data_IF_252138718820
#
_entry.id   IF_252138718820
#
_cell.length_a   1.000
_cell.length_b   1.000
_cell.length_c   1.000
_cell.angle_alpha   90.00
_cell.angle_beta   90.00
_cell.angle_gamma   90.00
#
_symmetry.space_group_name_H-M   'P 1'
#
loop_
_entity.id
_entity.type
_entity.pdbx_description
1 polymer ?
#
# COMPACT_ATOMS: atom_id res chain seq x y z
N UNK A 1 -17.23 10.91 25.05
CA UNK A 1 -16.53 11.47 23.78
C UNK A 1 -15.36 12.43 24.79
N UNK A 2 -14.29 12.60 24.38
CA UNK A 2 -12.92 13.40 25.25
C UNK A 2 -12.65 14.32 23.82
N UNK A 3 -12.33 15.62 24.47
CA UNK A 3 -11.23 16.24 23.49
C UNK A 3 -10.48 16.27 24.23
N UNK A 4 -8.86 16.77 23.52
CA UNK A 4 -7.54 16.31 23.88
C UNK A 4 -7.05 17.73 23.09
N UNK A 5 -6.14 18.15 23.05
CA UNK A 5 -5.05 19.25 22.63
C UNK A 5 -3.76 18.29 22.00
N UNK A 6 -3.53 18.46 21.15
CA UNK A 6 -2.51 18.03 20.31
C UNK A 6 -1.17 18.12 21.15
N UNK A 7 -0.04 17.20 21.61
CA UNK A 7 1.07 17.42 22.30
C UNK A 7 2.47 18.23 21.03
N UNK A 8 1.79 17.64 19.71
CA UNK A 8 2.69 18.18 18.97
C UNK A 8 2.58 19.95 18.05
N UNK A 9 1.27 19.73 17.67
CA UNK A 9 0.77 20.98 17.07
C UNK A 9 -0.21 22.12 17.67
N UNK A 10 -0.66 21.40 18.96
CA UNK A 10 -1.50 22.27 20.05
C UNK A 10 -2.96 22.54 19.90
N UNK A 11 -3.40 21.52 18.31
CA UNK A 11 -4.72 22.05 17.82
C UNK A 11 -5.45 20.62 18.77
N UNK A 12 -6.59 21.07 18.61
CA UNK A 12 -7.60 19.72 19.52
C UNK A 12 -7.59 19.11 18.42
N UNK A 13 -7.86 17.81 19.13
CA UNK A 13 -8.77 16.79 18.41
C UNK A 13 -9.78 15.93 19.31
N UNK A 14 -10.56 15.42 18.84
CA UNK A 14 -11.89 14.34 19.42
C UNK A 14 -11.10 12.93 20.03
N UNK A 15 -11.62 12.10 21.16
CA UNK A 15 -11.49 10.85 21.11
C UNK A 15 -13.08 10.07 21.12
N UNK A 16 -13.64 9.40 20.23
CA UNK A 16 -14.90 8.42 20.41
C UNK A 16 -14.84 7.76 21.59
N UNK A 17 -15.94 7.50 22.10
CA UNK A 17 -16.50 5.98 22.86
C UNK A 17 -15.60 5.06 22.58
N UNK A 18 -16.05 4.63 21.41
CA UNK A 18 -15.76 3.56 20.34
C UNK A 18 -14.11 3.43 20.03
N UNK A 19 -13.42 4.48 20.10
CA UNK A 19 -11.88 4.54 20.16
C UNK A 19 -11.61 4.36 21.69
N UNK A 20 -12.22 4.32 23.00
CA UNK A 20 -11.60 4.26 23.90
C UNK A 20 -12.16 2.78 24.22
N UNK A 21 -12.92 2.49 23.99
CA UNK A 21 -12.99 0.45 24.21
C UNK A 21 -11.89 -0.16 23.47
N UNK A 22 -11.60 0.44 21.96
CA UNK A 22 -10.35 0.23 20.88
C UNK A 22 -9.11 0.34 21.62
N UNK A 23 -8.61 0.94 22.54
CA UNK A 23 -7.50 1.23 23.57
C UNK A 23 -7.55 0.10 24.72
N UNK A 24 -8.66 0.29 25.63
CA UNK A 24 -8.56 -0.80 26.11
C UNK A 24 -8.59 -2.10 25.85
N UNK A 25 -9.42 -2.55 24.83
CA UNK A 25 -9.07 -4.07 23.64
C UNK A 25 -7.17 -4.26 23.73
N UNK A 26 -6.36 -3.23 23.57
CA UNK A 26 -4.98 -3.53 23.29
C UNK A 26 -4.08 -3.20 24.32
N UNK A 27 -5.03 -2.91 25.87
CA UNK A 27 -4.10 -2.34 26.64
C UNK A 27 -3.03 -1.19 26.81
N UNK A 28 -3.18 -0.37 25.83
CA UNK A 28 -2.26 0.98 25.88
C UNK A 28 -3.05 2.64 25.77
N UNK A 29 -2.32 3.43 26.38
CA UNK A 29 -3.29 4.47 27.12
C UNK A 29 -3.71 4.96 25.52
N UNK A 30 -4.51 5.91 25.54
CA UNK A 30 -5.17 6.94 24.66
C UNK A 30 -3.99 8.08 24.35
N UNK A 31 -4.28 8.09 22.68
CA UNK A 31 -3.21 8.77 21.78
C UNK A 31 -3.29 10.35 22.66
N UNK A 32 -1.52 10.67 22.72
CA UNK A 32 -1.40 12.67 22.71
C UNK A 32 -1.28 13.23 21.58
N UNK A 33 -1.23 12.57 20.29
CA UNK A 33 -1.22 13.08 19.04
C UNK A 33 -2.41 13.24 18.44
N UNK A 34 -2.91 14.00 17.89
CA UNK A 34 -3.76 14.51 16.64
C UNK A 34 -3.74 13.47 15.64
N UNK A 35 -4.52 12.54 14.76
CA UNK A 35 -4.48 11.59 13.27
C UNK A 35 -3.06 12.25 12.23
N UNK A 36 -3.22 13.61 12.47
CA UNK A 36 -2.29 14.06 11.17
C UNK A 36 -0.93 14.02 11.30
N UNK A 37 -0.77 14.76 12.91
CA UNK A 37 0.38 14.94 13.22
C UNK A 37 1.09 12.41 13.42
N UNK A 38 0.48 12.20 13.61
CA UNK A 38 0.21 10.60 13.47
C UNK A 38 0.77 10.05 12.22
N UNK A 39 -0.10 10.32 11.22
CA UNK A 39 0.41 10.04 9.74
C UNK A 39 1.87 10.63 9.22
N UNK A 40 2.04 11.95 9.49
CA UNK A 40 3.50 12.73 9.33
C UNK A 40 4.49 11.60 9.63
N UNK A 41 4.61 11.34 11.17
CA UNK A 41 5.34 10.58 12.08
C UNK A 41 5.49 9.05 11.27
N UNK A 42 4.67 8.85 10.52
CA UNK A 42 4.69 7.00 9.89
C UNK A 42 5.89 6.98 8.48
N UNK A 43 5.17 8.19 7.87
CA UNK A 43 5.65 8.08 6.57
C UNK A 43 7.15 8.87 6.34
N UNK A 44 7.56 9.73 7.68
CA UNK A 44 8.98 9.70 7.65
C UNK A 44 10.01 8.36 7.55
N UNK A 45 9.50 7.23 7.23
CA UNK A 45 9.93 5.82 7.97
C UNK A 45 9.78 4.97 6.10
N UNK A 46 9.70 5.81 5.25
CA UNK A 46 9.23 4.88 4.28
C UNK A 46 9.62 6.28 2.84
N UNK A 47 10.13 5.57 1.92
CA UNK A 47 10.39 6.23 0.72
C UNK A 47 10.38 5.19 -0.25
N UNK A 48 8.86 5.84 -1.44
CA UNK A 48 8.82 5.10 -2.42
C UNK A 48 9.31 5.27 -3.57
N UNK A 49 9.98 6.81 -3.68
CA UNK A 49 9.59 7.44 -4.64
C UNK A 49 11.12 8.00 -5.18
N UNK A 50 12.14 8.54 -4.24
CA UNK A 50 13.20 8.78 -4.55
C UNK A 50 14.74 7.48 -4.57
N UNK A 51 14.93 7.62 -5.92
CA UNK A 51 16.02 6.99 -5.55
C UNK A 51 17.46 7.25 -5.80
N UNK A 52 18.20 6.97 -5.19
CA UNK A 52 20.10 7.28 -5.31
C UNK A 52 20.66 5.93 -5.60
N UNK A 53 22.05 6.42 -6.61
CA UNK A 53 22.85 5.28 -6.83
C UNK A 53 23.97 5.56 -5.35
N UNK A 54 24.40 4.82 -4.40
CA UNK A 54 25.36 4.81 -3.91
C UNK A 54 25.84 3.68 -4.01
N UNK A 55 27.32 3.21 -2.91
CA UNK A 55 28.16 2.45 -2.89
C UNK A 55 27.80 1.77 -1.59
N UNK A 56 27.50 0.79 -1.39
CA UNK A 56 27.37 -0.55 -0.37
C UNK A 56 28.50 -0.80 0.16
N UNK A 57 28.20 -0.21 1.74
CA UNK A 57 28.85 -0.14 3.13
C UNK A 57 29.87 -1.19 3.12
N UNK A 58 29.26 -2.31 3.22
CA UNK A 58 30.16 -3.74 2.91
C UNK A 58 31.29 -4.08 1.78
N UNK A 59 30.35 -4.09 0.24
CA UNK A 59 31.22 -5.02 -0.85
C UNK A 59 31.74 -3.59 -1.83
N UNK A 60 31.21 -2.36 -1.49
CA UNK A 60 31.56 -1.03 -2.27
C UNK A 60 31.26 -1.14 -3.42
N UNK A 61 30.34 -1.89 -3.89
CA UNK A 61 29.57 -1.83 -5.40
C UNK A 61 28.61 -0.91 -5.27
N UNK A 62 28.04 -0.39 -6.60
CA UNK A 62 26.85 0.38 -6.49
C UNK A 62 25.77 -0.47 -6.77
N UNK A 63 24.93 0.17 -6.35
CA UNK A 63 23.43 -0.06 -6.18
C UNK A 63 22.73 1.03 -6.07
N UNK A 64 21.26 0.66 -6.13
CA UNK A 64 20.48 1.79 -6.16
C UNK A 64 19.89 1.56 -4.62
N UNK A 65 19.45 2.75 -3.98
CA UNK A 65 18.77 2.71 -3.12
C UNK A 65 17.90 3.47 -2.25
N UNK A 66 16.69 3.62 -1.80
CA UNK A 66 16.05 4.68 -0.90
C UNK A 66 16.57 5.39 -0.08
N UNK A 67 17.81 5.79 0.14
CA UNK A 67 18.72 6.34 0.93
C UNK A 67 19.62 7.04 0.61
N UNK A 68 19.64 8.65 0.62
CA UNK A 68 20.20 9.68 0.11
C UNK A 68 21.97 9.52 0.82
N UNK A 69 22.72 9.82 0.39
CA UNK A 69 24.69 9.96 0.70
C UNK A 69 24.42 9.81 1.98
N UNK A 70 24.24 11.19 2.52
CA UNK A 70 24.09 11.86 3.52
C UNK A 70 23.56 11.14 4.45
N UNK A 71 22.83 10.11 4.36
CA UNK A 71 22.08 9.13 5.57
C UNK A 71 23.06 8.26 6.59
N UNK A 72 22.88 8.61 7.29
CA UNK A 72 23.65 8.49 8.38
C UNK A 72 23.68 6.75 9.09
N UNK A 73 23.07 5.98 8.37
CA UNK A 73 22.78 4.56 8.30
C UNK A 73 24.06 3.94 7.50
N UNK A 74 24.35 2.71 7.67
CA UNK A 74 25.07 2.00 6.91
C UNK A 74 24.54 1.24 6.15
N UNK A 75 24.21 1.46 4.87
CA UNK A 75 23.54 0.89 4.16
C UNK A 75 24.21 -0.62 2.98
N UNK A 76 23.36 -1.64 3.14
CA UNK A 76 23.87 -2.56 2.24
C UNK A 76 23.30 -2.90 1.11
N UNK A 77 24.06 -3.18 0.08
CA UNK A 77 22.83 -3.60 -1.02
C UNK A 77 22.02 -5.31 -0.80
N UNK A 78 21.38 -5.70 -1.56
CA UNK A 78 20.23 -6.78 -1.31
C UNK A 78 21.22 -8.05 -1.43
N UNK A 79 22.19 -8.34 -1.52
CA UNK A 79 23.13 -9.24 -1.82
C UNK A 79 24.13 -9.41 -0.66
N UNK A 80 24.52 -7.90 0.02
CA UNK A 80 25.07 -8.38 1.42
C UNK A 80 24.11 -8.35 2.70
N UNK A 81 23.02 -7.99 2.40
CA UNK A 81 22.13 -7.55 3.78
C UNK A 81 21.60 -9.29 3.79
N UNK A 82 21.34 -10.26 2.73
CA UNK A 82 21.19 -11.35 2.73
C UNK A 82 22.12 -12.28 2.99
N UNK A 83 23.60 -11.89 3.29
CA UNK A 83 24.77 -12.43 3.50
C UNK A 83 25.08 -12.80 5.06
N UNK A 84 25.43 -13.87 5.15
CA UNK A 84 26.14 -14.16 6.54
C UNK A 84 27.33 -13.71 7.00
N UNK A 85 27.63 -12.25 5.94
CA UNK A 85 29.22 -11.71 6.32
C UNK A 85 28.39 -10.67 7.67
N UNK A 86 27.24 -10.44 8.25
CA UNK A 86 27.21 -9.60 9.43
C UNK A 86 26.19 -10.74 10.13
N UNK A 87 25.76 -10.36 11.36
CA UNK A 87 25.08 -10.44 11.92
C UNK A 87 24.22 -9.74 12.51
N UNK A 88 22.85 -9.46 13.18
CA UNK A 88 22.24 -8.51 13.87
C UNK A 88 22.35 -8.74 15.70
N UNK A 89 22.85 -9.95 15.95
CA UNK A 89 23.37 -9.87 17.15
C UNK A 89 24.41 -9.55 17.59
N UNK A 90 25.20 -9.08 17.11
CA UNK A 90 26.59 -8.26 17.04
C UNK A 90 26.55 -6.87 17.92
N UNK A 91 25.55 -6.60 17.64
CA UNK A 91 24.69 -5.10 17.96
C UNK A 91 24.29 -4.97 19.08
N UNK A 92 23.95 -6.04 19.99
CA UNK A 92 23.49 -6.80 21.01
C UNK A 92 23.44 -5.72 22.00
N UNK A 93 22.26 -4.72 23.10
CA UNK A 93 22.46 -4.25 23.88
C UNK A 93 22.08 -4.88 25.46
N UNK A 94 22.19 -4.75 26.11
CA UNK A 94 22.01 -4.58 27.73
C UNK A 94 20.97 -2.95 28.38
N UNK A 95 19.91 -3.90 28.63
CA UNK A 95 19.26 -2.26 28.81
C UNK A 95 19.48 -1.59 30.14
N UNK A 96 20.35 -0.09 29.87
CA UNK A 96 20.70 0.73 30.72
C UNK A 96 19.26 1.41 31.58
N UNK A 97 19.12 1.48 32.32
CA UNK A 97 18.10 1.89 33.46
C UNK A 97 18.94 3.41 33.60
N UNK A 98 20.12 3.92 33.35
CA UNK A 98 20.14 5.51 33.35
C UNK A 98 19.72 6.15 32.10
N UNK A 99 19.48 5.40 31.22
CA UNK A 99 19.27 6.15 30.15
C UNK A 99 17.71 6.00 29.51
N UNK A 100 16.97 6.74 28.81
CA UNK A 100 15.80 7.33 28.57
C UNK A 100 15.30 6.02 27.68
N UNK A 101 14.50 4.71 27.31
CA UNK A 101 14.48 4.00 26.24
C UNK A 101 14.25 4.39 24.41
N UNK A 102 13.82 5.62 24.08
CA UNK A 102 14.18 5.69 23.15
C UNK A 102 15.60 6.76 22.17
N UNK A 103 16.06 7.01 23.39
CA UNK A 103 17.49 7.44 23.07
C UNK A 103 18.40 6.14 22.98
N UNK A 104 18.30 4.66 23.68
CA UNK A 104 18.72 3.79 23.30
C UNK A 104 18.40 2.98 22.14
N UNK A 105 17.36 3.11 21.86
CA UNK A 105 16.68 2.37 20.76
C UNK A 105 17.35 2.98 19.40
N UNK A 106 17.28 4.66 19.58
CA UNK A 106 17.93 5.55 18.50
C UNK A 106 19.21 5.42 18.39
N UNK A 107 20.07 5.27 19.40
CA UNK A 107 21.31 4.71 19.00
C UNK A 107 21.53 3.07 18.35
N UNK A 108 20.67 1.88 18.64
CA UNK A 108 20.81 1.15 18.31
C UNK A 108 20.47 0.95 16.69
N UNK A 109 19.51 2.06 16.10
CA UNK A 109 19.26 2.52 14.84
C UNK A 109 20.23 2.88 14.11
N UNK A 110 21.04 3.36 14.26
CA UNK A 110 22.25 3.80 13.72
C UNK A 110 23.37 2.94 13.56
N UNK A 111 23.78 2.20 14.69
CA UNK A 111 24.31 1.11 14.57
C UNK A 111 24.31 -0.38 13.33
N UNK A 112 22.95 -0.58 13.78
CA UNK A 112 22.34 -1.73 13.28
C UNK A 112 22.86 -1.20 10.82
N UNK A 113 22.79 -1.85 10.40
CA UNK A 113 22.80 -1.79 9.42
C UNK A 113 21.53 -1.94 8.47
N UNK A 114 21.64 -1.49 6.94
CA UNK A 114 20.22 -0.98 6.77
C UNK A 114 20.37 -2.06 5.14
N UNK A 115 19.20 -2.48 4.80
CA UNK A 115 19.07 -2.59 3.58
C UNK A 115 18.65 -1.29 2.10
N UNK A 116 19.72 -1.85 1.25
CA UNK A 116 20.09 -0.43 0.18
C UNK A 116 18.21 -0.35 -0.40
N UNK A 117 17.54 -1.39 -0.50
CA UNK A 117 15.95 -1.53 -1.17
C UNK A 117 14.99 -2.50 -0.71
N UNK A 118 14.21 -2.58 -0.41
CA UNK A 118 12.93 -3.60 -0.67
C UNK A 118 12.81 -4.75 -1.42
N UNK A 119 13.47 -5.69 -0.98
CA UNK A 119 12.85 -6.54 -2.48
C UNK A 119 13.14 -7.90 -1.58
N UNK A 120 11.65 -8.45 -1.65
CA UNK A 120 11.63 -9.80 -1.22
C UNK A 120 11.31 -11.01 -2.06
N UNK A 121 12.19 -12.45 -1.74
CA UNK A 121 11.99 -13.31 -2.68
C UNK A 121 13.07 -13.25 -4.35
N UNK A 122 12.78 -13.76 -4.97
CA UNK A 122 13.50 -13.45 -6.71
C UNK A 122 12.91 -12.18 -7.36
N UNK A 123 13.80 -11.54 -7.63
CA UNK A 123 13.15 -10.02 -8.69
C UNK A 123 14.39 -10.17 -9.85
N UNK A 124 13.39 -10.04 -11.16
CA UNK A 124 14.83 -10.24 -11.80
C UNK A 124 14.41 -9.29 -13.13
N UNK A 125 15.58 -8.07 -13.24
CA UNK A 125 15.17 -6.71 -14.01
C UNK A 125 14.30 -5.96 -13.51
N UNK A 126 14.66 -5.91 -12.79
CA UNK A 126 13.58 -4.66 -11.65
C UNK A 126 14.38 -3.86 -10.63
N UNK A 127 15.56 -3.56 -10.76
CA UNK A 127 16.53 -2.67 -10.25
C UNK A 127 16.55 -1.61 -9.69
N UNK A 128 15.58 -1.29 -10.11
CA UNK A 128 14.99 0.11 -9.65
C UNK A 128 13.87 0.12 -8.47
N UNK A 129 12.90 -0.86 -8.47
CA UNK A 129 11.64 -1.19 -7.42
C UNK A 129 12.24 -1.64 -6.53
N UNK A 130 11.38 -0.86 -5.40
CA UNK A 130 11.15 -0.88 -4.29
C UNK A 130 9.84 -1.27 -3.30
N UNK A 131 10.00 -1.90 -2.72
CA UNK A 131 9.09 -2.71 -1.73
C UNK A 131 8.34 -3.52 -2.72
N UNK A 132 8.98 -4.48 -3.44
CA UNK A 132 8.36 -5.20 -4.37
C UNK A 132 8.80 -7.14 -3.34
N UNK A 133 7.88 -7.86 -4.31
CA UNK A 133 8.13 -9.00 -4.27
C UNK A 133 7.60 -9.70 -5.53
N UNK A 134 8.67 -10.89 -5.64
CA UNK A 134 8.30 -11.53 -6.97
C UNK A 134 8.11 -10.81 -7.91
N UNK A 135 8.82 -9.91 -8.87
CA UNK A 135 8.76 -9.45 -9.80
C UNK A 135 10.02 -9.84 -10.65
N UNK A 136 8.94 -9.93 -11.99
CA UNK A 136 9.62 -9.47 -13.41
C UNK A 136 9.88 -8.63 -14.48
N UNK A 137 10.78 -8.11 -15.14
CA UNK A 137 10.42 -6.96 -15.98
C UNK A 137 9.38 -5.87 -15.61
N UNK A 138 10.29 -5.47 -14.69
CA UNK A 138 9.35 -4.04 -14.59
C UNK A 138 9.96 -2.77 -14.13
N UNK A 139 9.62 -1.44 -14.82
CA UNK A 139 10.30 -0.34 -14.52
C UNK A 139 9.21 1.13 -14.69
N UNK A 140 8.98 1.69 -13.50
CA UNK A 140 10.04 2.15 -12.74
C UNK A 140 9.25 1.84 -11.02
N UNK A 141 8.33 1.37 -11.15
CA UNK A 141 7.41 1.32 -9.91
C UNK A 141 7.32 1.14 -8.45
N UNK A 142 6.88 1.26 -7.50
CA UNK A 142 7.04 0.98 -6.43
C UNK A 142 5.56 0.11 -5.67
N UNK A 143 5.94 -0.97 -6.07
CA UNK A 143 4.24 -1.96 -6.42
C UNK A 143 3.46 -1.56 -7.26
N UNK A 144 2.04 -2.31 -6.74
CA UNK A 144 2.17 -3.39 -8.52
C UNK A 144 2.59 -5.01 -7.72
N UNK A 145 1.79 -6.03 -8.47
CA UNK A 145 1.93 -7.16 -7.74
C UNK A 145 1.82 -8.00 -9.10
N UNK A 146 2.28 -8.95 -9.78
CA UNK A 146 3.71 -8.50 -9.42
C UNK A 146 4.23 -8.38 -11.03
N UNK A 147 4.05 -8.14 -11.95
CA UNK A 147 3.76 -8.20 -13.29
C UNK A 147 4.85 -9.08 -14.33
N UNK A 148 4.80 -8.90 -15.42
CA UNK A 148 5.27 -9.20 -16.69
C UNK A 148 4.70 -8.30 -18.02
N UNK A 149 5.42 -7.55 -18.37
CA UNK A 149 5.96 -6.49 -18.14
C UNK A 149 5.21 -5.09 -18.26
N UNK A 150 5.99 -4.35 -17.56
CA UNK A 150 5.19 -3.42 -16.40
C UNK A 150 5.72 -1.74 -16.70
N UNK A 151 5.39 -0.80 -17.26
CA UNK A 151 6.05 0.62 -17.31
C UNK A 151 4.83 1.75 -17.23
N UNK A 152 5.13 3.06 -17.02
CA UNK A 152 6.36 3.78 -16.37
C UNK A 152 5.34 3.89 -14.98
N UNK A 153 4.48 3.37 -14.69
CA UNK A 153 4.71 2.72 -13.38
C UNK A 153 2.63 1.88 -12.82
N UNK A 154 2.38 2.93 -12.20
CA UNK A 154 0.96 2.48 -11.69
C UNK A 154 0.87 1.18 -10.55
N UNK A 155 0.31 1.42 -9.76
CA UNK A 155 -0.57 0.36 -8.67
C UNK A 155 -0.88 -0.70 -9.40
N UNK A 156 -0.04 -1.63 -10.37
CA UNK A 156 -0.66 -2.66 -10.94
C UNK A 156 -0.76 -4.27 -10.58
N UNK A 157 -2.39 -4.64 -10.72
CA UNK A 157 -2.40 -5.96 -9.72
C UNK A 157 -3.46 -6.32 -10.62
N UNK A 158 -3.60 -6.79 -11.13
CA UNK A 158 -3.90 -6.69 -12.99
C UNK A 158 -2.32 -6.74 -13.50
N UNK A 159 -2.00 -7.20 -14.83
CA UNK A 159 -0.68 -7.03 -15.69
C UNK A 159 -1.56 -7.41 -17.11
N UNK A 160 -0.38 -6.97 -17.96
CA UNK A 160 -1.54 -6.22 -19.17
C UNK A 160 -0.74 -7.13 -20.63
N UNK A 161 0.60 -6.71 -20.62
CA UNK A 161 1.51 -5.91 -20.69
C UNK A 161 1.48 -4.61 -20.86
N UNK A 162 1.90 -3.21 -19.52
CA UNK A 162 1.68 -2.04 -19.59
C UNK A 162 2.81 -1.00 -19.68
N UNK A 163 2.32 -0.08 -21.10
CA UNK A 163 2.46 1.10 -21.03
C UNK A 163 1.04 2.11 -21.58
N UNK A 164 0.98 3.09 -20.79
CA UNK A 164 1.29 3.80 -19.76
C UNK A 164 0.24 3.93 -18.82
N UNK A 165 0.87 4.41 -17.22
CA UNK A 165 -0.31 3.62 -16.45
C UNK A 165 -0.47 4.41 -15.06
N UNK A 166 -1.99 4.25 -14.81
CA UNK A 166 -2.56 4.90 -13.32
C UNK A 166 -4.11 4.51 -13.87
N UNK A 167 -5.04 3.71 -13.01
CA UNK A 167 -4.93 2.77 -12.22
C UNK A 167 -6.09 1.57 -12.37
N UNK A 168 -5.61 0.25 -12.07
CA UNK A 168 -5.85 -0.71 -12.83
C UNK A 168 -5.75 -2.29 -12.08
N UNK A 169 -7.22 -3.09 -12.40
CA UNK A 169 -7.51 -4.25 -12.09
C UNK A 169 -8.73 -5.07 -12.44
N UNK A 170 -8.94 -6.27 -12.95
CA UNK A 170 -8.35 -7.22 -14.07
C UNK A 170 -8.64 -7.08 -15.59
N UNK A 171 -7.63 -8.20 -16.25
CA UNK A 171 -7.98 -7.42 -17.75
C UNK A 171 -6.58 -8.65 -18.95
N UNK A 172 -7.20 -8.34 -19.95
CA UNK A 172 -6.33 -8.38 -21.20
C UNK A 172 -6.55 -7.68 -22.39
N UNK A 173 -5.60 -7.39 -23.17
CA UNK A 173 -6.07 -6.38 -24.68
C UNK A 173 -6.72 -5.21 -24.37
N UNK A 174 -6.04 -4.30 -23.21
CA UNK A 174 -6.87 -3.36 -23.29
C UNK A 174 -5.91 -2.14 -23.73
N UNK A 175 -6.47 -0.85 -23.79
CA UNK A 175 -5.53 0.25 -23.55
C UNK A 175 -6.51 1.69 -23.53
N UNK A 176 -5.39 2.70 -21.90
CA UNK A 176 -6.15 3.58 -21.45
C UNK A 176 -7.20 3.35 -20.48
N UNK A 177 -7.11 2.45 -19.88
CA UNK A 177 -8.43 1.74 -19.51
C UNK A 177 -8.24 2.40 -17.73
N UNK A 178 -8.93 2.91 -16.76
CA UNK A 178 -8.38 3.84 -15.87
C UNK A 178 -9.72 3.72 -14.10
N UNK A 179 -9.56 2.69 -13.30
CA UNK A 179 -10.62 2.18 -12.55
C UNK A 179 -11.29 1.57 -13.00
N UNK A 180 -11.21 0.45 -13.74
CA UNK A 180 -12.03 -0.28 -14.51
C UNK A 180 -11.23 -2.05 -14.58
N UNK A 181 -12.50 -2.75 -14.39
CA UNK A 181 -12.26 -4.29 -14.17
C UNK A 181 -13.20 -5.14 -14.97
N UNK A 182 -12.17 -6.41 -14.91
CA UNK A 182 -12.92 -7.44 -16.07
C UNK A 182 -13.75 -7.05 -17.39
N UNK A 183 -12.47 -6.52 -17.84
CA UNK A 183 -12.66 -5.89 -19.40
C UNK A 183 -12.03 -6.76 -20.56
N UNK A 184 -12.24 -6.72 -21.42
CA UNK A 184 -11.48 -7.64 -22.64
C UNK A 184 -11.59 -7.01 -23.88
N UNK A 185 -11.06 -6.66 -24.62
CA UNK A 185 -10.62 -6.15 -25.91
C UNK A 185 -11.39 -4.53 -26.11
N UNK A 186 -10.98 -3.71 -25.08
CA UNK A 186 -11.83 -2.30 -24.64
C UNK A 186 -10.94 -0.89 -24.76
N UNK A 187 -10.76 0.04 -25.42
CA UNK A 187 -10.29 1.25 -25.27
C UNK A 187 -10.79 2.26 -24.54
N UNK A 188 -10.33 3.08 -23.39
CA UNK A 188 -10.99 4.26 -23.22
C UNK A 188 -11.77 3.87 -22.43
N UNK A 189 -11.83 2.86 -21.34
CA UNK A 189 -12.82 3.23 -20.25
C UNK A 189 -12.41 3.26 -18.73
N UNK A 190 -13.01 4.61 -18.34
CA UNK A 190 -13.43 4.61 -17.33
C UNK A 190 -14.57 4.32 -16.32
N UNK A 191 -14.06 3.84 -14.80
CA UNK A 191 -15.22 3.31 -14.10
C UNK A 191 -16.15 2.23 -14.26
N UNK A 192 -15.16 1.45 -15.53
CA UNK A 192 -16.33 0.52 -16.18
C UNK A 192 -15.85 -0.83 -15.73
N UNK A 193 -16.46 -1.68 -16.45
CA UNK A 193 -16.87 -3.25 -15.86
C UNK A 193 -17.54 -3.90 -16.43
N UNK A 194 -17.22 -5.17 -16.71
CA UNK A 194 -17.72 -6.11 -17.62
C UNK A 194 -18.08 -6.11 -18.84
N UNK A 195 -17.18 -5.56 -19.24
CA UNK A 195 -17.28 -4.92 -20.74
C UNK A 195 -16.47 -5.87 -21.84
N UNK A 196 -17.13 -5.47 -23.17
CA UNK A 196 -16.46 -6.72 -24.30
C UNK A 196 -16.61 -5.89 -25.13
N UNK A 197 -15.68 -6.01 -26.55
CA UNK A 197 -15.72 -5.00 -27.49
C UNK A 197 -16.03 -3.36 -27.59
N UNK A 198 -15.87 -2.85 -26.25
CA UNK A 198 -16.35 -1.64 -25.82
C UNK A 198 -15.32 -0.64 -26.27
N UNK A 199 -15.23 0.57 -26.75
CA UNK A 199 -14.28 1.82 -26.70
C UNK A 199 -15.37 2.93 -26.32
N UNK A 200 -14.51 3.96 -25.69
CA UNK A 200 -14.85 5.43 -24.92
C UNK A 200 -16.52 5.34 -24.20
N UNK A 201 -16.18 4.21 -22.97
CA UNK A 201 -16.78 3.81 -21.71
C UNK A 201 -16.79 4.82 -20.70
N UNK A 202 -17.74 5.65 -20.30
CA UNK A 202 -17.92 6.50 -18.79
C UNK A 202 -18.75 5.58 -17.62
N UNK A 203 -17.97 4.80 -16.61
CA UNK A 203 -19.13 4.44 -15.52
C UNK A 203 -20.05 3.49 -15.91
N UNK A 204 -19.57 2.09 -17.10
CA UNK A 204 -20.90 1.49 -17.99
C UNK A 204 -20.12 -0.05 -16.91
N UNK A 205 -21.75 -0.88 -16.93
CA UNK A 205 -21.08 -1.77 -16.71
C UNK A 205 -22.28 -3.04 -17.41
N UNK A 206 -21.18 -4.25 -17.56
CA UNK A 206 -22.13 -5.50 -18.49
C UNK A 206 -22.19 -5.22 -19.55
N UNK A 207 -21.31 -4.65 -20.21
CA UNK A 207 -21.85 -3.88 -21.73
C UNK A 207 -21.28 -4.82 -23.14
N UNK A 208 -21.42 -4.87 -24.17
CA UNK A 208 -20.67 -6.01 -24.97
C UNK A 208 -21.32 -5.11 -26.42
N UNK A 209 -20.03 -4.74 -26.89
CA UNK A 209 -20.09 -4.21 -28.38
C UNK A 209 -20.86 -2.68 -28.70
N UNK A 210 -20.20 -1.57 -27.40
CA UNK A 210 -20.45 -0.77 -27.21
C UNK A 210 -19.78 0.68 -27.36
N UNK A 211 -19.95 1.97 -27.94
CA UNK A 211 -19.04 3.10 -28.36
C UNK A 211 -19.45 4.42 -27.83
N UNK A 212 -18.38 4.89 -27.25
CA UNK A 212 -19.00 6.42 -26.83
C UNK A 212 -20.03 6.81 -26.00
N UNK A 213 -19.98 6.52 -25.21
CA UNK A 213 -21.79 5.99 -24.60
C UNK A 213 -20.98 6.23 -22.88
N UNK A 214 -22.15 6.79 -21.47
CA UNK A 214 -21.77 6.61 -20.46
C UNK A 214 -22.85 6.11 -19.74
N UNK A 215 -22.36 5.64 -18.53
CA UNK A 215 -23.33 5.19 -17.51
C UNK A 215 -24.57 4.19 -17.94
N UNK A 216 -24.21 3.32 -18.71
CA UNK A 216 -24.50 2.36 -19.76
C UNK A 216 -24.93 0.78 -18.40
N UNK A 217 -26.10 0.40 -18.44
CA UNK A 217 -26.20 -1.12 -17.46
C UNK A 217 -26.72 -2.23 -18.27
N UNK A 218 -26.24 -3.40 -18.48
CA UNK A 218 -27.02 -4.43 -18.97
C UNK A 218 -27.06 -4.25 -20.66
N UNK A 219 -26.30 -3.26 -21.53
CA UNK A 219 -26.26 -2.83 -22.79
C UNK A 219 -25.52 -3.58 -24.07
N UNK A 220 -26.09 -3.96 -25.07
CA UNK A 220 -25.38 -4.09 -25.95
C UNK A 220 -25.42 -3.57 -27.35
N UNK A 221 -25.08 -3.26 -28.37
CA UNK A 221 -24.88 -2.42 -29.73
C UNK A 221 -25.32 -0.72 -29.52
N UNK A 222 -24.65 -0.29 -28.51
CA UNK A 222 -25.13 1.04 -28.42
C UNK A 222 -24.15 2.30 -28.72
N UNK A 223 -24.69 3.04 -29.81
CA UNK A 223 -23.33 4.13 -30.37
C UNK A 223 -23.66 5.39 -29.73
N UNK A 224 -23.05 6.38 -29.63
CA UNK A 224 -23.23 7.61 -29.09
C UNK A 224 -24.54 7.49 -28.07
N UNK A 225 -24.80 6.94 -27.08
CA UNK A 225 -25.81 6.63 -26.09
C UNK A 225 -26.99 6.09 -27.01
N UNK A 226 -27.20 6.16 -28.40
CA UNK A 226 -28.44 5.10 -29.22
C UNK A 226 -28.19 3.82 -29.27
N UNK A 227 -29.19 2.86 -28.88
CA UNK A 227 -29.68 1.59 -29.26
C UNK A 227 -29.65 1.29 -30.60
N UNK A 228 -29.01 0.34 -31.06
CA UNK A 228 -28.80 -0.10 -32.35
C UNK A 228 -29.49 -1.04 -32.66
N UNK A 229 -29.53 -1.85 -33.82
CA UNK A 229 -29.66 -2.75 -34.00
C UNK A 229 -28.08 -3.52 -34.25
N UNK A 230 -27.77 -4.97 -33.81
CA UNK A 230 -26.15 -5.37 -34.42
C UNK A 230 -25.77 -5.02 -36.08
N UNK A 231 -26.61 -5.06 -36.97
CA UNK A 231 -26.20 -4.65 -38.68
C UNK A 231 -25.78 -3.47 -38.50
N UNK A 232 -26.79 -2.40 -37.73
CA UNK A 232 -26.54 -1.22 -38.04
C UNK A 232 -25.12 -0.52 -37.17
N UNK A 233 -24.78 -0.98 -35.95
CA UNK A 233 -23.90 -0.96 -34.98
C UNK A 233 -22.31 -1.42 -35.98
N UNK A 234 -22.07 -2.13 -36.32
CA UNK A 234 -21.35 -2.97 -36.86
C UNK A 234 -21.05 -1.75 -38.11
N UNK A 235 -22.09 -1.49 -38.83
CA UNK A 235 -21.78 -0.85 -39.86
C UNK A 235 -21.24 0.97 -39.69
N UNK A 236 -21.65 1.06 -38.88
CA UNK A 236 -21.33 2.53 -37.86
C UNK A 236 -20.02 1.96 -37.03
N UNK A 237 -19.30 0.88 -36.62
CA UNK A 237 -17.84 0.83 -36.33
C UNK A 237 -17.23 0.83 -37.42
N UNK A 238 -17.47 0.21 -38.67
CA UNK A 238 -16.35 0.36 -39.67
C UNK A 238 -16.29 1.29 -40.73
N UNK A 239 -17.02 2.74 -40.18
CA UNK A 239 -17.00 3.67 -40.63
C UNK A 239 -15.80 5.02 -39.62
N UNK A 240 -15.16 4.09 -38.72
CA UNK A 240 -14.64 4.97 -37.77
C UNK A 240 -13.05 4.03 -38.31
N UNK A 241 -12.10 5.10 -38.79
CA UNK A 241 -10.32 4.65 -38.86
C UNK A 241 -10.04 4.71 -37.47
N UNK A 242 -10.11 3.93 -36.96
CA UNK A 242 -9.32 3.72 -35.94
C UNK A 242 -7.60 4.34 -35.61
N UNK A 243 -7.08 4.04 -36.90
CA UNK A 243 -5.72 3.70 -37.25
C UNK A 243 -5.07 5.65 -37.24
N UNK A 244 -5.75 6.23 -37.22
CA UNK A 244 -5.97 7.83 -37.60
C UNK A 244 -5.37 8.70 -36.41
N UNK A 245 -4.05 9.32 -36.38
CA UNK A 245 -3.99 10.22 -35.30
C UNK A 245 -5.21 11.26 -34.99
N UNK A 246 -5.24 12.20 -36.29
CA UNK A 246 -6.73 12.99 -36.08
C UNK A 246 -7.89 12.52 -35.74
N UNK A 247 -8.29 11.53 -35.94
CA UNK A 247 -9.35 10.44 -35.99
C UNK A 247 -9.45 10.35 -34.40
N UNK A 248 -8.01 9.93 -33.43
CA UNK A 248 -8.00 9.28 -31.86
C UNK A 248 -8.22 10.63 -31.09
N UNK A 249 -7.44 11.58 -31.63
CA UNK A 249 -7.96 13.35 -30.89
C UNK A 249 -8.99 13.80 -30.61
N UNK A 250 -9.61 13.50 -32.01
CA UNK A 250 -10.89 14.20 -31.90
C UNK A 250 -12.02 13.03 -31.20
N UNK A 251 -11.67 11.59 -30.94
CA UNK A 251 -12.44 11.08 -30.16
C UNK A 251 -11.97 11.14 -28.86
N UNK A 252 -10.83 11.38 -28.48
CA UNK A 252 -9.81 11.54 -26.89
C UNK A 252 -11.25 12.85 -26.64
N UNK A 253 -11.26 13.59 -27.32
CA UNK A 253 -11.53 15.07 -27.03
C UNK A 253 -13.28 14.94 -26.79
N UNK A 254 -14.32 14.20 -27.55
CA UNK A 254 -15.62 14.21 -27.16
C UNK A 254 -15.62 13.17 -26.14
N UNK A 255 -14.94 12.02 -26.10
CA UNK A 255 -15.03 11.56 -24.66
C UNK A 255 -14.63 11.95 -23.27
N UNK A 256 -14.21 12.69 -23.23
CA UNK A 256 -13.45 14.32 -21.97
C UNK A 256 -14.79 14.88 -21.97
N UNK A 257 -15.49 15.31 -23.46
CA UNK A 257 -16.83 16.02 -23.29
C UNK A 257 -17.97 15.33 -22.61
N UNK A 258 -18.05 14.24 -23.08
CA UNK A 258 -18.92 13.48 -22.65
C UNK A 258 -18.93 12.85 -21.15
N UNK A 259 -17.69 12.54 -20.72
CA UNK A 259 -17.60 12.20 -19.46
C UNK A 259 -17.71 12.93 -18.26
N UNK A 260 -16.90 14.57 -18.67
CA UNK A 260 -17.73 15.44 -17.43
C UNK A 260 -19.29 15.87 -17.62
N UNK A 261 -19.85 15.57 -18.68
CA UNK A 261 -21.11 16.15 -18.66
C UNK A 261 -22.07 14.68 -18.35
N UNK A 262 -21.53 13.65 -18.29
CA UNK A 262 -21.93 12.07 -17.35
C UNK A 262 -22.22 12.51 -16.39
N UNK A 263 -23.28 11.43 -15.66
CA UNK A 263 -23.27 11.38 -14.04
C UNK A 263 -22.45 10.36 -13.26
N UNK A 264 -21.79 11.41 -12.28
CA UNK A 264 -20.74 11.85 -11.25
C UNK A 264 -21.08 11.40 -9.67
N UNK A 265 -21.03 10.25 -9.57
CA UNK A 265 -20.89 9.69 -7.62
C UNK A 265 -20.02 10.16 -6.98
N UNK A 266 -20.70 10.92 -5.82
CA UNK A 266 -19.34 11.23 -4.47
C UNK A 266 -18.49 10.03 -4.30
N UNK A 267 -18.87 8.61 -4.27
CA UNK A 267 -18.28 7.76 -3.69
C UNK A 267 -19.13 6.60 -4.20
N UNK A 268 -18.11 5.34 -4.02
CA UNK A 268 -18.71 3.98 -4.83
C UNK A 268 -18.73 2.95 -3.55
N UNK A 269 -19.12 3.46 -2.27
CA UNK A 269 -19.78 2.66 -1.11
C UNK A 269 -20.77 2.07 -1.93
N UNK A 270 -20.45 0.62 -0.93
CA UNK A 270 -21.34 -0.12 -1.09
C UNK A 270 -21.50 -1.61 0.04
N UNK A 271 -22.30 -0.97 1.01
CA UNK A 271 -23.55 -0.17 1.47
C UNK A 271 -23.40 0.39 3.04
N UNK A 272 -22.40 0.40 3.81
CA UNK A 272 -22.08 0.98 4.45
C UNK A 272 -22.32 1.31 6.17
N UNK A 273 -21.72 1.44 7.42
CA UNK A 273 -22.49 2.17 8.50
C UNK A 273 -20.97 2.87 9.33
N UNK A 274 -21.09 4.21 9.88
CA UNK A 274 -20.29 4.98 10.15
C UNK A 274 -18.56 5.25 9.50
N UNK A 275 -18.86 5.22 8.17
CA UNK A 275 -17.92 5.22 7.42
C UNK A 275 -17.68 6.29 6.42
N UNK A 276 -16.67 6.62 6.45
CA UNK A 276 -16.03 7.65 5.05
C UNK A 276 -14.59 7.54 4.79
N UNK A 277 -13.47 7.36 4.02
CA UNK A 277 -14.20 7.60 2.53
C UNK A 277 -13.49 6.53 1.18
N UNK A 278 -13.87 7.26 0.03
CA UNK A 278 -13.61 5.93 -1.10
C UNK A 278 -12.44 6.06 -1.68
N UNK A 279 -11.84 4.89 -2.19
CA UNK A 279 -12.66 3.43 -2.83
C UNK A 279 -12.57 2.68 -1.72
N UNK A 280 -13.65 2.36 -0.72
CA UNK A 280 -14.13 1.23 0.05
C UNK A 280 -14.70 0.04 -0.30
N UNK A 281 -14.96 -0.84 0.13
CA UNK A 281 -15.97 -2.40 0.53
C UNK A 281 -16.40 -2.77 1.43
N UNK A 282 -16.78 -3.31 2.63
CA UNK A 282 -17.72 -2.32 3.34
C UNK A 282 -18.79 -3.45 3.95
N UNK A 283 -19.34 -3.20 5.19
CA UNK A 283 -18.95 -1.78 6.35
C UNK A 283 -19.20 -2.83 8.20
N UNK A 284 -18.57 -2.31 9.02
CA UNK A 284 -18.63 -0.74 9.90
C UNK A 284 -17.65 -1.05 10.73
N UNK A 285 -17.23 0.49 11.16
CA UNK A 285 -17.20 1.44 11.40
C UNK A 285 -15.51 2.29 10.73
N UNK A 286 -15.95 3.32 9.82
CA UNK A 286 -14.65 4.03 9.60
C UNK A 286 -14.48 5.27 9.28
N UNK A 287 -12.97 5.95 9.95
CA UNK A 287 -13.25 7.42 10.01
C UNK A 287 -11.73 7.77 10.19
N UNK A 288 -11.07 8.49 9.23
CA UNK A 288 -11.46 8.62 7.87
C UNK A 288 -10.17 8.20 6.54
N UNK A 289 -10.78 7.33 5.67
CA UNK A 289 -9.53 6.71 4.51
C UNK A 289 -9.95 6.84 2.92
N UNK A 290 -9.03 6.32 2.68
CA UNK A 290 -9.15 5.86 0.96
C UNK A 290 -8.10 4.87 0.84
N UNK A 291 -9.40 4.20 -0.58
CA UNK A 291 -8.77 2.45 -0.83
C UNK A 291 -8.73 1.26 -0.29
N UNK A 292 -9.55 0.70 0.76
CA UNK A 292 -10.13 0.25 1.66
C UNK A 292 -10.93 -1.01 1.32
N UNK A 293 -10.80 -1.54 0.73
CA UNK A 293 -12.19 -3.50 0.22
C UNK A 293 -11.83 -4.39 1.57
N UNK A 294 -12.71 -3.99 2.65
CA UNK A 294 -12.16 -3.77 3.82
C UNK A 294 -13.39 -4.04 5.00
N UNK A 295 -13.55 -4.25 6.24
CA UNK A 295 -14.88 -4.28 6.68
C UNK A 295 -14.64 -4.77 8.10
N UNK A 296 -15.35 -4.07 9.19
CA UNK A 296 -14.18 -2.76 10.19
C UNK A 296 -14.50 -3.01 11.28
N UNK A 297 -13.75 -2.43 12.36
CA UNK A 297 -13.41 -0.79 12.28
C UNK A 297 -12.10 -0.39 12.17
N UNK A 298 -12.64 0.90 11.45
CA UNK A 298 -10.83 1.40 10.99
C UNK A 298 -10.91 3.00 11.26
N UNK A 299 -9.78 3.56 11.60
CA UNK A 299 -9.48 4.80 11.62
C UNK A 299 -8.44 5.10 11.00
N UNK A 300 -8.46 6.16 9.98
CA UNK A 300 -7.58 7.40 9.10
C UNK A 300 -6.23 6.77 8.59
N UNK A 301 -6.97 5.57 7.48
CA UNK A 301 -5.97 4.59 6.76
C UNK A 301 -5.93 5.20 5.43
N UNK A 302 -5.27 4.55 4.70
CA UNK A 302 -5.10 4.58 3.40
C UNK A 302 -4.42 3.60 2.53
N UNK A 303 -5.29 3.05 1.82
CA UNK A 303 -5.29 1.68 0.97
C UNK A 303 -5.10 0.25 1.55
N UNK A 304 -5.97 -0.62 1.99
CA UNK A 304 -5.88 -1.96 2.16
C UNK A 304 -6.85 -2.71 1.58
N UNK A 305 -6.58 -4.11 1.22
CA UNK A 305 -7.94 -5.08 1.35
C UNK A 305 -7.84 -6.11 2.26
N UNK A 306 -8.16 -5.72 3.42
CA UNK A 306 -7.84 -6.34 4.46
C UNK A 306 -8.64 -6.26 6.09
N UNK A 307 -8.33 -6.14 6.86
CA UNK A 307 -9.22 -5.62 8.33
C UNK A 307 -10.02 -5.81 8.81
N UNK A 308 -10.57 -5.90 10.12
CA UNK A 308 -11.09 -5.86 11.09
C UNK A 308 -10.33 -6.40 12.45
N UNK A 309 -10.28 -5.11 13.76
CA UNK A 309 -10.43 -3.95 13.06
C UNK A 309 -8.79 -3.25 13.07
N UNK A 310 -8.52 -1.68 12.64
CA UNK A 310 -7.12 -1.38 12.20
C UNK A 310 -6.95 0.46 12.25
N UNK A 311 -5.97 0.91 12.88
CA UNK A 311 -5.69 2.35 12.03
C UNK A 311 -4.31 2.63 12.09
N UNK A 312 -3.36 3.74 12.21
CA UNK A 312 -3.60 4.45 11.01
C UNK A 312 -2.88 4.54 9.95
N UNK A 313 -3.26 2.95 9.24
CA UNK A 313 -2.35 2.01 8.52
C UNK A 313 -2.44 2.69 7.12
N UNK A 314 -1.20 2.38 6.40
CA UNK A 314 -0.87 2.62 4.90
C UNK A 314 0.37 0.96 4.42
N UNK A 315 0.12 0.27 4.10
CA UNK A 315 -0.88 -0.44 3.19
C UNK A 315 -1.03 -2.41 3.29
N UNK A 316 -2.16 -2.92 3.46
CA UNK A 316 -1.65 -4.70 3.38
C UNK A 316 -2.83 -5.39 2.89
N UNK A 317 -3.08 -6.26 2.91
CA UNK A 317 -3.60 -7.75 2.72
C UNK A 317 -3.67 -8.56 3.44
N UNK A 318 -3.88 -9.92 4.39
CA UNK A 318 -5.45 -9.16 4.82
C UNK A 318 -5.19 -9.86 6.62
N UNK A 319 -6.17 -9.39 7.10
CA UNK A 319 -6.19 -9.25 8.56
C UNK A 319 -7.28 -8.46 10.03
N UNK A 320 -6.31 -8.99 11.59
CA UNK A 320 -7.69 -8.62 12.22
C UNK A 320 -6.32 -7.87 13.59
N UNK A 321 -6.90 -6.57 13.67
CA UNK A 321 -6.50 -5.58 14.83
C UNK A 321 -4.82 -5.10 14.91
N UNK A 322 -4.89 -3.88 14.20
CA UNK A 322 -3.62 -3.26 14.00
C UNK A 322 -3.43 -1.95 14.44
N UNK A 323 -2.49 -1.34 14.93
CA UNK A 323 -2.57 -0.02 15.53
C UNK A 323 -0.43 0.69 15.38
N UNK A 324 -0.13 1.69 14.78
CA UNK A 324 1.19 2.10 14.69
C UNK A 324 1.53 1.58 13.40
N UNK A 325 1.67 1.50 11.84
CA UNK A 325 1.73 0.33 10.74
C UNK A 325 1.94 0.93 9.62
N UNK A 326 3.09 0.48 9.15
CA UNK A 326 3.13 1.21 7.15
C UNK A 326 3.51 0.48 6.42
N UNK A 327 3.60 -1.32 6.48
CA UNK A 327 2.83 -1.92 5.86
C UNK A 327 3.17 -3.42 6.25
N UNK A 328 1.94 -4.24 6.65
CA UNK A 328 2.15 -5.80 6.84
C UNK A 328 1.46 -6.31 5.86
N UNK A 329 1.46 -7.82 5.54
CA UNK A 329 0.84 -8.91 4.86
C UNK A 329 1.41 -9.67 3.55
N UNK A 330 1.25 -10.35 3.25
CA UNK A 330 0.62 -11.19 4.17
C UNK A 330 1.37 -12.28 5.13
N UNK A 331 0.09 -12.73 6.32
CA UNK A 331 -0.93 -12.93 6.50
C UNK A 331 -1.18 -12.27 7.70
N UNK A 332 -2.15 -11.39 8.76
CA UNK A 332 -2.18 -10.64 9.18
C UNK A 332 -2.69 -11.12 10.54
N UNK A 333 -2.46 -11.07 12.04
CA UNK A 333 -3.18 -11.11 13.45
C UNK A 333 -2.39 -11.01 14.43
N UNK A 334 -1.73 -10.15 14.58
CA UNK A 334 -2.53 -8.89 15.40
C UNK A 334 -1.48 -7.63 15.78
N UNK A 335 -1.08 -6.70 15.10
CA UNK A 335 0.35 -5.99 14.88
C UNK A 335 0.10 -4.52 15.45
N UNK A 336 1.44 -4.48 16.58
CA UNK A 336 1.65 -2.87 16.81
C UNK A 336 2.82 -2.22 16.94
N UNK A 337 3.03 -1.29 16.49
CA UNK A 337 4.61 -0.81 16.93
C UNK A 337 5.25 -1.27 15.32
N UNK A 338 4.96 -1.18 14.14
CA UNK A 338 5.99 -1.66 13.48
C UNK A 338 6.46 -0.82 12.12
N UNK A 339 7.15 -1.23 11.24
CA UNK A 339 7.90 -0.64 10.05
C UNK A 339 9.45 -1.04 9.87
N UNK A 340 9.27 -2.46 9.26
CA UNK A 340 8.45 -3.61 8.37
C UNK A 340 9.18 -5.14 8.53
N UNK A 341 8.14 -5.72 8.00
CA UNK A 341 8.21 -6.99 8.37
C UNK A 341 7.13 -7.93 7.77
N UNK A 342 7.05 -9.44 7.80
CA UNK A 342 6.68 -10.09 6.71
C UNK A 342 5.36 -11.50 7.76
N UNK A 343 6.19 -12.24 8.25
CA UNK A 343 5.34 -12.50 9.44
C UNK A 343 5.83 -12.55 10.80
N UNK A 344 5.40 -11.75 11.76
CA UNK A 344 6.17 -11.61 13.50
C UNK A 344 4.94 -11.26 14.33
N UNK A 345 5.04 -12.16 15.10
CA UNK A 345 4.17 -12.30 16.56
C UNK A 345 4.53 -11.69 17.29
N UNK A 346 3.40 -11.45 18.62
CA UNK A 346 3.88 -10.63 19.55
C UNK A 346 4.93 -9.81 19.87
N UNK A 347 5.63 -9.00 19.30
CA UNK A 347 6.19 -7.76 18.70
C UNK A 347 6.05 -6.37 19.32
N UNK A 348 7.20 -5.73 20.05
CA UNK A 348 6.37 -4.32 20.16
C UNK A 348 7.38 -3.71 20.39
N UNK A 349 7.33 -2.55 18.86
CA UNK A 349 8.26 -1.63 18.28
C UNK A 349 9.63 -2.42 17.48
N UNK A 350 9.40 -2.92 16.40
CA UNK A 350 10.20 -3.71 15.62
C UNK A 350 10.62 -3.11 13.99
N UNK A 351 11.68 -2.59 13.91
CA UNK A 351 12.37 -2.57 12.28
C UNK A 351 13.27 -3.58 11.86
N UNK A 352 12.92 -3.61 10.49
CA UNK A 352 13.55 -5.24 9.75
C UNK A 352 13.58 -6.62 10.44
N UNK A 353 12.58 -6.37 11.22
CA UNK A 353 12.40 -7.83 11.61
C UNK A 353 11.74 -9.13 10.60
N UNK A 354 12.16 -10.00 10.56
CA UNK A 354 12.04 -11.53 9.78
C UNK A 354 11.87 -12.87 10.88
N UNK A 355 10.75 -13.33 10.66
CA UNK A 355 10.05 -14.44 10.79
C UNK A 355 10.68 -14.52 11.92
N UNK A 356 10.19 -13.98 13.15
CA UNK A 356 10.69 -14.01 14.40
C UNK A 356 9.15 -13.53 15.62
N UNK A 357 9.54 -13.86 17.03
CA UNK A 357 8.68 -13.49 17.73
C UNK A 357 8.72 -13.37 18.79
N UNK A 358 8.26 -12.57 19.59
CA UNK A 358 8.45 -12.17 21.64
C UNK A 358 9.63 -11.14 21.62
N UNK A 359 9.12 -9.98 20.65
CA UNK A 359 10.47 -9.23 20.58
C UNK A 359 10.26 -7.86 21.03
N UNK A 360 11.58 -7.30 21.60
CA UNK A 360 11.07 -5.79 22.26
C UNK A 360 12.30 -4.83 21.64
N UNK A 361 11.73 -3.70 20.51
CA UNK A 361 12.70 -2.84 20.50
C UNK A 361 14.15 -3.18 19.55
N UNK A 362 13.59 -4.04 18.62
CA UNK A 362 14.70 -5.30 17.43
C UNK A 362 14.94 -4.53 16.47
N UNK A 363 15.83 -4.50 15.76
CA UNK A 363 16.43 -3.94 14.37
C UNK A 363 17.15 -5.16 13.34
N UNK A 364 16.64 -5.43 12.52
CA UNK A 364 17.06 -6.90 11.68
C UNK A 364 16.98 -7.83 12.00
N UNK A 365 16.47 -8.69 12.95
CA UNK A 365 16.68 -10.16 13.78
C UNK A 365 15.94 -10.94 12.63
N UNK A 366 16.59 -12.29 12.49
CA UNK A 366 15.70 -13.20 11.56
C UNK A 366 15.95 -14.31 12.16
N UNK A 367 14.92 -15.31 12.20
CA UNK A 367 14.51 -16.42 12.86
C UNK A 367 15.10 -16.55 14.51
N UNK A 368 14.41 -15.33 15.22
CA UNK A 368 14.89 -14.89 16.20
C UNK A 368 13.22 -15.07 17.34
N UNK A 369 14.01 -15.47 18.33
CA UNK A 369 12.53 -15.02 19.88
C UNK A 369 13.48 -14.80 20.98
N UNK A 370 12.40 -13.94 22.01
CA UNK A 370 12.79 -13.61 23.11
C UNK A 370 14.15 -12.06 23.14
N UNK A 371 14.04 -11.44 22.50
CA UNK A 371 14.97 -10.54 22.47
C UNK A 371 14.57 -9.06 22.73
N UNK A 372 15.25 -8.12 23.33
CA UNK A 372 15.02 -6.94 23.37
C UNK A 372 16.65 -6.35 22.85
N UNK A 373 16.61 -5.32 22.16
CA UNK A 373 17.53 -4.40 21.88
C UNK A 373 18.73 -5.60 21.02
N UNK A 374 18.42 -6.17 20.25
CA UNK A 374 18.70 -7.21 19.32
C UNK A 374 19.94 -8.41 20.43
N UNK A 375 19.86 -7.54 22.09
CA UNK A 375 20.21 -8.97 22.92
C UNK A 375 18.88 -10.23 23.02
N UNK A 376 19.38 -11.43 22.72
CA UNK A 376 18.70 -12.63 23.02
C UNK A 376 18.91 -12.93 24.32
N UNK A 377 17.75 -13.65 24.93
CA UNK A 377 17.18 -14.19 26.35
C UNK A 377 16.88 -15.29 25.91
N UNK A 378 16.81 -15.59 27.33
CA UNK A 378 15.97 -17.29 27.52
C UNK A 378 14.47 -16.67 27.42
N UNK A 379 13.90 -17.27 27.76
CA UNK A 379 12.03 -17.11 27.82
C UNK A 379 11.77 -16.10 29.14
N UNK A 380 12.44 -17.04 30.31
CA UNK A 380 11.92 -16.79 31.73
C UNK A 380 12.49 -14.99 31.96
N UNK A 381 13.90 -14.95 31.42
CA UNK A 381 14.61 -13.78 31.26
C UNK A 381 13.65 -12.33 30.88
N UNK A 382 13.30 -12.58 29.87
CA UNK A 382 12.47 -11.86 28.80
C UNK A 382 11.35 -11.31 29.63
N UNK A 383 11.12 -12.37 29.89
CA UNK A 383 8.97 -12.08 30.69
C UNK A 383 9.18 -11.90 31.54
N UNK A 384 10.25 -11.64 32.61
CA UNK A 384 11.01 -11.12 33.96
C UNK A 384 11.42 -9.77 33.61
N UNK A 385 12.02 -9.53 32.52
CA UNK A 385 12.85 -8.16 32.30
C UNK A 385 11.85 -7.00 31.60
N UNK A 386 11.19 -7.64 30.52
CA UNK A 386 10.08 -6.62 29.97
C UNK A 386 9.17 -5.87 30.31
N UNK A 387 8.52 -6.80 31.98
CA UNK A 387 7.34 -5.66 32.06
C UNK A 387 7.81 -4.69 33.25
N UNK A 388 9.58 -4.45 33.50
CA UNK A 388 9.94 -3.58 34.18
C UNK A 388 10.86 -2.85 33.23
N UNK A 389 10.42 -2.65 31.79
CA UNK A 389 10.95 -1.58 30.99
C UNK A 389 9.63 -0.25 29.99
N UNK A 390 8.22 -1.56 30.22
CA UNK A 390 7.29 -0.74 29.44
C UNK A 390 6.23 0.04 30.69
#
# INVERSE_FOLDING_TARGET
METKQCQNCQKDFKIGPEDFVFYEKINVPPPTWCPECRMIRRKIFRNERQLYVRDCNLCKQKTISMYPQESLFNILCHKCWWSDKWNPLDFGRDYNWSKYFFLQFRELMFSVPRVALVQYHQNVNSEFNNFISDCKNTYLSNSAVSCENVAYSMAIDKTRDTLDSAFVKNSELCFENIDSSDNSNCIYLLKSRNCLDCAYLFDSVNCTNCFMSSNLRNKQFVFRNLQLTKGEYFKKIAEIQFGSHEISQKLKKEYSDMAISSLHKFANLIKTTNCVGDNISNSRNIYRSFNVYNAENIRYSTRSYDTKDSYDQRAGVNGELLYEVMTPGYSSSRALFCTYGEQTSNSNLSDWCHNSQSLFACIGLRNKSYCILNKQYTKEEYEALLPRII
#
